data_IF_738099334585
#
_entry.id   IF_738099334585
#
_cell.length_a   1.000
_cell.length_b   1.000
_cell.length_c   1.000
_cell.angle_alpha   90.00
_cell.angle_beta   90.00
_cell.angle_gamma   90.00
#
_symmetry.space_group_name_H-M   'P 1'
#
loop_
_entity.id
_entity.type
_entity.pdbx_description
1 polymer ?
#
# COMPACT_ATOMS: atom_id res chain seq x y z
N UNK A 1 -2.21 3.73 -22.05
CA UNK A 1 -2.62 4.14 -21.01
C UNK A 1 -3.89 3.65 -19.87
N UNK A 2 -5.21 3.72 -20.83
CA UNK A 2 -6.23 3.18 -19.77
C UNK A 2 -6.32 1.87 -19.07
N UNK A 3 -5.40 0.53 -19.31
CA UNK A 3 -5.16 -0.69 -18.80
C UNK A 3 -4.20 -0.15 -17.57
N UNK A 4 -3.19 0.83 -17.83
CA UNK A 4 -2.23 1.12 -16.71
C UNK A 4 -3.22 2.06 -15.94
N UNK A 5 -3.69 2.57 -16.07
CA UNK A 5 -4.39 3.37 -15.17
C UNK A 5 -5.45 2.26 -14.44
N UNK A 6 -5.71 1.82 -15.04
CA UNK A 6 -6.99 0.46 -14.22
C UNK A 6 -5.97 -0.21 -12.87
N UNK A 7 -5.02 -0.81 -13.95
CA UNK A 7 -4.20 -1.85 -13.07
C UNK A 7 -3.63 -0.85 -11.99
N UNK A 8 -3.01 0.22 -12.21
CA UNK A 8 -2.44 1.21 -11.05
C UNK A 8 -3.48 1.74 -9.85
N UNK A 9 -4.71 2.26 -10.37
CA UNK A 9 -5.72 2.14 -9.55
C UNK A 9 -5.98 0.91 -8.57
N UNK A 10 -6.04 -0.26 -9.18
CA UNK A 10 -6.89 -1.05 -8.02
C UNK A 10 -5.40 -1.96 -7.56
N UNK A 11 -3.73 -1.66 -7.70
CA UNK A 11 -2.88 -2.18 -7.30
C UNK A 11 -2.64 -0.82 -5.87
N UNK A 12 -2.99 0.05 -6.05
CA UNK A 12 -2.48 1.28 -5.22
C UNK A 12 -3.29 1.46 -4.02
N UNK A 13 -4.88 1.50 -4.66
CA UNK A 13 -6.16 1.46 -3.76
C UNK A 13 -5.88 0.05 -2.47
N UNK A 14 -5.55 -1.02 -3.57
CA UNK A 14 -5.69 -2.09 -2.35
C UNK A 14 -4.02 -1.84 -1.22
N UNK A 15 -3.22 -1.99 -2.15
CA UNK A 15 -2.11 -1.11 -1.60
C UNK A 15 -2.15 -0.32 0.06
N UNK A 16 -3.03 1.00 -0.13
CA UNK A 16 -3.14 1.33 0.73
C UNK A 16 -4.27 1.50 1.86
N UNK A 17 -5.12 0.17 1.89
CA UNK A 17 -5.66 -0.08 2.59
C UNK A 17 -5.73 -0.84 3.75
N UNK A 18 -5.66 -0.27 4.81
CA UNK A 18 -5.29 -0.29 6.37
C UNK A 18 -3.76 -0.15 6.91
N UNK A 19 -3.45 0.53 5.84
CA UNK A 19 -1.84 1.60 6.18
C UNK A 19 -2.45 2.35 7.44
N UNK A 20 -0.64 2.96 7.72
CA UNK A 20 -0.94 4.05 8.73
C UNK A 20 -1.09 5.60 8.03
N UNK A 21 -1.31 6.01 6.47
CA UNK A 21 -1.55 7.13 6.16
C UNK A 21 -3.44 6.97 6.20
N UNK A 22 -3.85 5.97 5.81
CA UNK A 22 -5.12 5.71 6.33
C UNK A 22 -5.47 6.21 7.04
N UNK A 23 -4.95 5.42 8.99
CA UNK A 23 -4.99 6.31 9.82
C UNK A 23 -4.88 7.20 10.27
N UNK A 24 -3.76 7.65 9.62
CA UNK A 24 -4.01 9.79 9.70
C UNK A 24 -4.64 10.18 9.02
N UNK A 25 -5.28 9.89 7.73
CA UNK A 25 -6.45 10.51 6.54
C UNK A 25 -7.39 10.34 7.91
N UNK A 26 -7.66 9.50 8.89
CA UNK A 26 -9.17 9.60 9.70
C UNK A 26 -8.82 10.32 10.91
N UNK A 27 -7.39 10.21 11.08
CA UNK A 27 -7.47 11.32 12.76
C UNK A 27 -7.32 12.60 12.32
N UNK A 28 -6.95 13.16 10.82
CA UNK A 28 -7.55 14.23 10.42
C UNK A 28 -8.42 14.55 9.90
N UNK A 29 -9.20 13.86 9.65
CA UNK A 29 -10.83 13.92 9.31
C UNK A 29 -11.91 14.01 10.29
N UNK A 30 -10.99 13.83 11.76
CA UNK A 30 -12.18 13.62 12.99
C UNK A 30 -11.82 15.17 13.42
N UNK A 31 -10.43 16.29 13.57
CA UNK A 31 -10.62 17.09 13.54
C UNK A 31 -10.33 18.50 12.08
N UNK A 32 -10.74 18.10 11.43
CA UNK A 32 -10.84 19.00 10.59
C UNK A 32 -11.95 18.61 9.56
N UNK A 33 -12.38 19.77 8.47
CA UNK A 33 -13.11 19.22 7.43
C UNK A 33 -13.20 18.06 6.45
N UNK A 34 -13.69 17.10 6.29
CA UNK A 34 -13.21 16.02 5.23
C UNK A 34 -12.42 16.39 4.11
N UNK A 35 -13.31 17.42 3.49
CA UNK A 35 -12.82 17.74 2.44
C UNK A 35 -11.12 18.35 1.98
N UNK A 36 -11.04 19.40 3.47
CA UNK A 36 -9.78 20.30 3.38
C UNK A 36 -8.60 18.97 4.00
N UNK A 37 -8.70 17.50 4.10
CA UNK A 37 -8.27 16.43 4.57
C UNK A 37 -7.40 16.19 3.29
N UNK A 38 -8.76 15.28 2.51
CA UNK A 38 -9.26 14.71 1.27
C UNK A 38 -8.24 15.94 0.12
N UNK A 39 -8.36 16.96 0.06
CA UNK A 39 -7.53 17.77 -0.37
C UNK A 39 -6.32 17.79 -0.05
N UNK A 40 -5.76 17.87 0.83
CA UNK A 40 -4.27 17.93 1.01
C UNK A 40 -3.84 16.52 1.12
N UNK A 41 -4.16 15.65 1.16
CA UNK A 41 -4.01 14.14 0.45
C UNK A 41 -3.63 14.33 -0.67
N UNK A 42 -4.79 14.49 -1.19
CA UNK A 42 -4.45 14.37 -2.86
C UNK A 42 -3.39 15.38 -3.30
N UNK A 43 -3.19 16.33 -3.08
CA UNK A 43 -1.78 17.02 -3.31
C UNK A 43 -0.73 16.61 -2.93
N UNK A 44 -0.50 16.28 -1.74
CA UNK A 44 0.80 15.29 -1.78
C UNK A 44 0.83 14.21 -2.10
N UNK A 45 -0.41 12.88 -2.50
CA UNK A 45 -0.26 11.85 -3.46
C UNK A 45 0.23 12.66 -4.83
N UNK A 46 -0.77 13.65 -6.05
CA UNK A 46 -0.10 13.97 -7.19
C UNK A 46 1.39 14.36 -7.02
N UNK A 47 1.66 14.88 -5.41
CA UNK A 47 2.92 15.00 -6.13
C UNK A 47 4.42 13.51 -5.89
N UNK A 48 4.25 12.93 -4.63
CA UNK A 48 4.40 11.07 -4.30
C UNK A 48 4.21 11.10 -5.30
N UNK A 49 3.17 10.43 -6.42
CA UNK A 49 3.20 9.29 -7.93
C UNK A 49 4.14 10.54 -8.86
N UNK A 50 4.11 11.31 -8.89
CA UNK A 50 4.53 12.41 -10.11
C UNK A 50 6.12 12.04 -10.06
N UNK A 51 6.46 12.25 -9.15
CA UNK A 51 8.14 11.80 -8.55
C UNK A 51 8.29 10.33 -8.73
N UNK A 52 7.46 9.95 -8.52
CA UNK A 52 7.94 7.97 -8.64
C UNK A 52 7.41 7.21 -9.75
N UNK A 53 6.54 7.91 -10.39
CA UNK A 53 6.56 7.75 -12.29
C UNK A 53 7.36 8.05 -13.01
N UNK A 54 7.92 9.57 -12.43
CA UNK A 54 9.41 10.17 -13.31
C UNK A 54 10.36 9.43 -13.01
N UNK A 55 10.49 9.22 -12.07
CA UNK A 55 11.65 8.21 -11.62
C UNK A 55 11.39 6.42 -12.44
N UNK A 56 9.78 6.14 -12.69
CA UNK A 56 9.98 4.78 -13.07
C UNK A 56 10.41 5.02 -14.89
N UNK A 57 9.90 6.08 -15.15
CA UNK A 57 10.25 6.08 -16.78
C UNK A 57 10.80 6.61 -16.71
N UNK A 58 11.64 6.91 -16.63
CA UNK A 58 13.38 7.03 -16.61
C UNK A 58 14.06 5.96 -16.56
N UNK A 59 13.95 5.37 -15.45
CA UNK A 59 14.56 3.65 -15.09
C UNK A 59 14.05 2.85 -16.12
N UNK A 60 12.79 2.57 -16.76
CA UNK A 60 11.98 1.96 -17.94
C UNK A 60 13.21 2.33 -19.41
N UNK A 61 13.54 3.45 -19.52
CA UNK A 61 14.27 3.60 -20.59
C UNK A 61 15.99 3.55 -20.54
N UNK A 62 16.37 3.02 -18.96
CA UNK A 62 17.50 3.08 -18.82
C UNK A 62 17.90 1.64 -18.44
N UNK A 63 17.19 0.73 -18.38
CA UNK A 63 17.12 -0.88 -17.76
C UNK A 63 16.71 -1.56 -18.95
N UNK A 64 17.37 -2.49 -18.92
CA UNK A 64 16.45 -3.71 -19.57
C UNK A 64 15.09 -4.16 -19.04
N UNK A 65 13.93 -4.42 -19.90
CA UNK A 65 13.13 -4.87 -19.18
C UNK A 65 12.19 -6.00 -18.55
N UNK A 66 13.96 -6.80 -18.93
CA UNK A 66 13.56 -7.93 -18.07
C UNK A 66 14.39 -8.00 -16.56
N UNK A 67 15.29 -6.88 -16.50
CA UNK A 67 15.46 -6.90 -15.49
C UNK A 67 14.60 -5.88 -14.54
N UNK A 68 13.62 -5.08 -14.73
CA UNK A 68 12.73 -4.29 -14.32
C UNK A 68 11.55 -5.33 -13.73
N UNK A 69 11.00 -6.07 -14.78
CA UNK A 69 9.84 -6.97 -14.44
C UNK A 69 11.07 -7.73 -12.99
N UNK A 70 12.25 -8.37 -13.35
CA UNK A 70 12.76 -8.92 -12.01
C UNK A 70 12.61 -8.31 -10.78
N UNK A 71 13.10 -7.14 -10.71
CA UNK A 71 13.59 -5.83 -9.46
C UNK A 71 11.74 -5.72 -8.96
N UNK A 72 10.70 -5.66 -10.06
CA UNK A 72 9.15 -5.38 -9.84
C UNK A 72 8.57 -6.55 -8.86
N UNK A 73 8.86 -7.85 -9.46
CA UNK A 73 8.75 -8.69 -8.98
C UNK A 73 9.11 -9.19 -7.38
N UNK A 74 10.30 -9.33 -7.44
CA UNK A 74 11.02 -8.84 -5.59
C UNK A 74 10.78 -7.69 -5.07
N UNK A 75 10.08 -6.87 -5.40
CA UNK A 75 9.41 -6.18 -4.92
C UNK A 75 8.13 -5.50 -4.37
N UNK A 76 7.34 -6.08 -5.21
CA UNK A 76 6.08 -6.72 -5.02
C UNK A 76 6.07 -8.10 -4.01
N UNK A 77 6.93 -9.17 -3.97
CA UNK A 77 6.90 -10.04 -3.06
C UNK A 77 7.71 -9.32 -1.83
N UNK A 78 8.17 -8.71 -1.41
CA UNK A 78 9.05 -8.11 -0.54
C UNK A 78 7.80 -6.70 0.21
N UNK A 79 7.23 -6.20 -0.52
CA UNK A 79 6.12 -5.30 0.12
C UNK A 79 4.87 -6.28 1.02
N UNK A 80 4.64 -7.30 -0.24
CA UNK A 80 3.77 -8.21 0.33
C UNK A 80 3.87 -9.42 2.10
N UNK A 81 5.55 -9.15 2.15
CA UNK A 81 5.88 -9.36 3.49
C UNK A 81 6.20 -8.16 4.61
N UNK A 82 6.57 -7.36 3.82
CA UNK A 82 6.26 -6.10 5.09
C UNK A 82 5.14 -6.13 5.31
N UNK A 83 4.02 -5.73 4.43
CA UNK A 83 2.30 -5.47 4.86
C UNK A 83 2.01 -6.31 6.22
N UNK A 84 2.50 -7.44 6.63
CA UNK A 84 1.93 -8.87 7.30
C UNK A 84 2.90 -7.96 8.91
N UNK A 85 3.89 -7.42 8.31
CA UNK A 85 4.40 -6.51 10.00
C UNK A 85 3.25 -5.69 10.63
N UNK A 86 2.17 -4.60 9.93
CA UNK A 86 1.48 -4.58 10.39
C UNK A 86 2.20 -2.80 10.73
N UNK A 87 1.65 -1.88 10.71
CA UNK A 87 1.85 -0.76 10.97
C UNK A 87 1.43 0.25 11.61
N UNK A 88 1.44 0.84 12.83
CA UNK A 88 0.58 1.41 13.73
C UNK A 88 1.11 2.96 13.74
N UNK A 89 0.33 3.70 13.94
CA UNK A 89 0.77 5.10 14.51
C UNK A 89 1.70 5.35 15.34
N UNK A 90 2.77 6.05 15.49
CA UNK A 90 3.70 6.31 16.24
C UNK A 90 2.57 7.65 17.37
N UNK A 91 3.05 7.44 18.42
CA UNK A 91 2.08 8.93 19.39
C UNK A 91 3.05 10.02 18.87
N UNK A 92 4.15 9.72 18.53
CA UNK A 92 5.30 11.25 18.31
C UNK A 92 4.71 11.46 16.47
N UNK A 93 4.00 10.57 15.62
CA UNK A 93 3.60 11.06 14.93
C UNK A 93 2.43 11.79 14.83
N UNK A 94 1.39 10.85 16.00
CA UNK A 94 0.37 11.67 15.95
C UNK A 94 0.06 12.73 16.57
N UNK A 95 1.64 13.50 17.60
CA UNK A 95 1.85 14.54 18.23
C UNK A 95 2.37 15.48 17.51
N UNK A 96 3.34 15.20 16.31
CA UNK A 96 3.32 16.03 15.25
C UNK A 96 2.40 16.72 14.60
N UNK A 97 1.21 15.69 13.88
CA UNK A 97 0.04 15.91 13.60
C UNK A 97 -0.96 17.09 14.59
N UNK A 98 -0.60 17.11 15.82
CA UNK A 98 -1.13 17.78 16.88
C UNK A 98 -0.24 19.38 17.09
N UNK A 99 0.53 19.30 16.95
CA UNK A 99 1.28 20.86 17.07
C UNK A 99 1.52 21.50 16.15
N UNK A 100 1.11 21.15 14.98
CA UNK A 100 1.67 22.28 13.87
C UNK A 100 0.38 23.38 14.42
N UNK A 101 0.79 24.66 14.19
CA UNK A 101 0.29 25.59 14.00
C UNK A 101 -0.17 25.89 12.79
N UNK A 102 0.23 25.45 11.43
CA UNK A 102 0.02 25.70 10.48
C UNK A 102 -1.79 25.71 9.83
N UNK A 103 -1.97 25.92 8.75
CA UNK A 103 -3.56 25.77 8.53
C UNK A 103 -3.70 23.96 7.76
N UNK A 104 -4.78 23.76 8.31
CA UNK A 104 -4.95 22.45 7.92
C UNK A 104 -4.80 21.91 7.06
N UNK A 105 -5.20 22.12 5.99
CA UNK A 105 -4.55 21.47 4.42
C UNK A 105 -3.25 21.12 4.47
N UNK A 106 -1.95 22.38 4.69
CA UNK A 106 -0.93 22.65 4.64
C UNK A 106 -0.37 21.39 5.78
N UNK A 107 -0.89 21.50 6.79
CA UNK A 107 -0.24 19.93 7.93
C UNK A 107 -0.81 18.60 7.16
N UNK A 108 -2.10 18.35 6.96
CA UNK A 108 -1.87 17.09 6.42
C UNK A 108 -1.50 16.91 4.31
N UNK A 109 -1.11 18.12 3.92
CA UNK A 109 -0.17 17.99 2.87
C UNK A 109 1.16 17.53 3.12
N UNK A 110 1.97 18.51 4.54
CA UNK A 110 2.94 17.83 4.77
C UNK A 110 3.40 16.66 5.03
N UNK A 111 2.25 16.23 6.23
CA UNK A 111 2.17 14.74 7.18
C UNK A 111 2.06 13.45 5.81
N UNK A 112 1.20 13.64 4.94
CA UNK A 112 1.17 12.85 4.17
C UNK A 112 2.54 12.73 2.90
N UNK A 113 3.01 13.81 2.67
CA UNK A 113 4.67 13.84 1.68
C UNK A 113 5.22 13.02 2.50
N UNK A 114 5.68 13.57 3.44
CA UNK A 114 6.48 12.75 4.41
C UNK A 114 5.89 11.13 4.88
N UNK A 115 4.85 11.01 5.07
CA UNK A 115 4.68 9.29 5.48
C UNK A 115 4.46 8.37 3.67
N UNK A 116 4.47 9.06 2.62
CA UNK A 116 4.05 8.36 1.45
C UNK A 116 5.45 8.26 0.61
N UNK A 117 6.69 9.58 1.41
CA UNK A 117 7.62 9.22 0.72
C UNK A 117 8.64 8.18 0.76
N UNK A 118 8.92 7.18 -0.15
CA UNK A 118 9.67 5.99 -0.09
C UNK A 118 8.78 4.72 0.56
N UNK A 119 7.48 5.24 0.71
CA UNK A 119 6.58 3.93 0.86
C UNK A 119 6.67 2.90 -0.05
N UNK A 120 6.00 1.95 0.17
CA UNK A 120 5.41 0.81 -0.50
C UNK A 120 4.81 1.21 -1.71
N UNK A 121 3.67 1.93 -1.62
CA UNK A 121 3.26 2.86 -2.68
C UNK A 121 3.73 3.71 -3.84
N UNK A 122 4.96 4.31 -3.73
CA UNK A 122 5.66 5.17 -3.99
C UNK A 122 7.22 3.76 -5.08
N UNK A 123 7.27 2.80 -4.46
CA UNK A 123 7.65 1.73 -4.81
C UNK A 123 7.28 0.97 -6.45
N UNK A 124 5.99 0.88 -5.90
CA UNK A 124 4.93 0.30 -6.53
C UNK A 124 4.43 0.57 -8.20
N UNK A 125 4.24 2.33 -7.58
CA UNK A 125 4.05 3.53 -8.44
C UNK A 125 5.71 3.46 -9.56
N UNK A 126 6.69 3.58 -9.19
CA UNK A 126 7.84 3.42 -9.99
C UNK A 126 7.74 2.51 -10.55
N UNK A 127 7.74 1.33 -9.87
CA UNK A 127 7.50 -0.05 -10.60
C UNK A 127 6.45 -0.41 -12.41
N UNK A 128 5.32 -0.15 -11.28
CA UNK A 128 4.47 0.02 -12.60
C UNK A 128 4.58 1.20 -13.84
N UNK A 129 5.30 2.25 -13.34
CA UNK A 129 5.70 3.30 -14.66
C UNK A 129 6.81 2.80 -15.23
N UNK A 130 7.73 1.91 -14.74
CA UNK A 130 8.59 1.50 -15.76
C UNK A 130 8.28 0.74 -16.72
N UNK A 131 7.33 -0.01 -16.97
CA UNK A 131 6.91 -0.89 -17.90
C UNK A 131 5.42 -0.74 -18.55
N UNK A 132 4.50 0.29 -17.97
CA UNK A 132 3.64 0.97 -18.58
C UNK A 132 3.74 2.20 -18.40
N UNK A 133 2.59 2.79 -19.47
CA UNK A 133 2.12 3.80 -19.85
C UNK A 133 2.45 5.04 -18.45
N UNK A 134 3.40 5.90 -18.41
CA UNK A 134 3.16 6.87 -16.98
C UNK A 134 1.91 7.73 -16.77
N UNK A 135 1.96 7.97 -17.81
CA UNK A 135 0.36 8.89 -17.77
C UNK A 135 -0.56 8.21 -17.26
N UNK A 136 -0.68 7.69 -17.57
CA UNK A 136 -1.84 6.24 -17.05
C UNK A 136 -1.50 6.24 -15.44
N UNK A 137 -0.67 5.36 -15.31
CA UNK A 137 0.19 5.10 -13.95
C UNK A 137 -0.14 6.39 -12.87
N UNK A 138 -0.03 7.31 -13.44
CA UNK A 138 0.09 8.61 -12.40
C UNK A 138 -1.13 9.07 -12.08
N UNK A 139 -2.21 8.96 -13.32
CA UNK A 139 -3.60 9.30 -12.89
C UNK A 139 -3.96 8.11 -12.15
N UNK A 140 -4.02 7.01 -12.64
CA UNK A 140 -4.64 5.49 -11.85
C UNK A 140 -4.16 5.34 -10.12
N UNK A 141 -2.59 5.49 -9.98
CA UNK A 141 -2.00 5.79 -8.59
C UNK A 141 -2.64 6.83 -7.74
N UNK A 142 -2.49 8.06 -8.45
CA UNK A 142 -3.17 9.11 -7.60
C UNK A 142 -5.21 8.88 -7.05
N UNK A 143 -5.42 8.17 -8.19
CA UNK A 143 -7.19 8.22 -7.87
C UNK A 143 -7.22 6.58 -7.08
N UNK A 144 -6.42 6.22 -7.15
CA UNK A 144 -6.29 4.79 -6.13
C UNK A 144 -6.39 5.09 -4.57
N UNK A 145 -5.07 5.94 -4.37
CA UNK A 145 -4.77 6.11 -3.34
C UNK A 145 -6.06 6.77 -2.43
N UNK A 146 -6.64 8.47 -3.60
CA UNK A 146 -7.82 9.26 -2.60
C UNK A 146 -9.06 8.68 -2.42
N UNK A 147 -9.15 7.50 -3.39
CA UNK A 147 -10.11 6.93 -3.46
C UNK A 147 -10.01 5.62 -2.48
N UNK A 148 -9.16 5.55 -1.87
CA UNK A 148 -8.90 4.59 -0.49
C UNK A 148 -8.52 5.39 1.10
N UNK A 149 -8.18 6.39 0.84
CA UNK A 149 -7.99 7.79 1.89
C UNK A 149 -9.62 8.19 2.15
N UNK A 150 -10.50 8.14 0.88
CA UNK A 150 -11.52 8.82 0.68
C UNK A 150 -12.27 7.62 1.88
N UNK A 151 -12.26 6.46 1.67
CA UNK A 151 -13.03 5.61 1.90
C UNK A 151 -12.47 5.58 3.60
N UNK A 152 -11.35 4.97 3.95
CA UNK A 152 -11.24 5.32 5.51
C UNK A 152 -10.96 6.67 6.17
N UNK A 153 -11.99 7.88 5.59
CA UNK A 153 -12.29 9.07 6.40
C UNK A 153 -14.03 8.43 6.55
N UNK A 154 -14.70 8.12 5.19
CA UNK A 154 -15.95 7.45 5.35
C UNK A 154 -15.96 6.61 6.82
N UNK A 155 -15.51 5.41 6.31
CA UNK A 155 -15.04 4.16 7.63
C UNK A 155 -15.07 5.14 9.05
N UNK A 156 -13.78 5.80 9.24
CA UNK A 156 -13.94 6.64 10.16
C UNK A 156 -14.51 7.50 10.92
N UNK A 157 -15.51 8.15 10.23
CA UNK A 157 -16.55 8.96 10.64
C UNK A 157 -18.20 7.98 10.55
N UNK A 158 -17.83 6.57 10.17
CA UNK A 158 -19.76 6.11 10.29
C UNK A 158 -19.06 4.56 11.33
N UNK A 159 -18.02 4.08 11.30
CA UNK A 159 -17.91 2.58 11.61
C UNK A 159 -17.69 2.36 13.06
N UNK A 160 -17.02 3.57 13.78
CA UNK A 160 -16.67 3.34 15.43
C UNK A 160 -15.67 2.31 15.34
N UNK A 161 -14.20 2.63 15.17
CA UNK A 161 -13.50 1.25 15.36
C UNK A 161 -13.65 -0.31 15.45
N UNK A 162 -14.60 -0.55 14.37
CA UNK A 162 -14.50 -2.22 14.28
C UNK A 162 -14.15 -2.60 12.67
N UNK A 163 -13.06 -1.74 12.07
CA UNK A 163 -12.61 -2.42 10.67
C UNK A 163 -11.78 -3.48 11.15
N UNK A 164 -11.92 -4.60 10.62
CA UNK A 164 -11.23 -5.89 10.14
C UNK A 164 -10.04 -5.79 9.86
N UNK A 165 -8.84 -4.52 10.23
CA UNK A 165 -7.55 -4.70 9.64
C UNK A 165 -6.85 -5.61 9.53
N UNK A 166 -6.80 -6.74 10.06
CA UNK A 166 -6.20 -8.18 9.93
C UNK A 166 -6.71 -8.79 8.50
N UNK A 167 -7.88 -8.51 8.26
CA UNK A 167 -8.37 -9.22 7.36
C UNK A 167 -8.03 -8.43 6.31
N UNK A 168 -7.85 -7.26 6.24
CA UNK A 168 -7.54 -6.13 5.10
C UNK A 168 -5.66 -6.30 4.61
N UNK A 169 -4.80 -6.61 5.42
CA UNK A 169 -3.45 -6.76 5.70
C UNK A 169 -3.34 -7.73 5.24
N UNK A 170 -4.15 -8.80 5.31
CA UNK A 170 -4.14 -10.30 5.16
C UNK A 170 -3.81 -10.48 3.61
N UNK A 171 -5.19 -9.93 3.08
CA UNK A 171 -5.63 -9.64 1.31
C UNK A 171 -4.87 -9.02 0.44
N UNK A 172 -4.19 -7.83 0.85
CA UNK A 172 -3.28 -7.06 0.54
C UNK A 172 -2.05 -7.58 0.36
N UNK A 173 -1.41 -8.42 1.30
CA UNK A 173 -0.13 -9.01 1.37
C UNK A 173 -0.35 -10.69 0.71
N UNK A 174 -1.74 -10.54 0.31
CA UNK A 174 -1.72 -12.05 -0.56
C UNK A 174 -1.58 -11.33 -1.92
N UNK A 175 -2.18 -10.37 -2.24
CA UNK A 175 -2.29 -9.75 -3.42
C UNK A 175 -0.80 -9.74 -4.05
N UNK A 176 0.15 -9.00 -3.24
CA UNK A 176 1.18 -8.21 -3.54
C UNK A 176 2.14 -9.94 -3.76
N UNK A 177 2.18 -10.53 -2.91
CA UNK A 177 2.68 -11.76 -3.32
C UNK A 177 2.33 -13.06 -4.27
N UNK A 178 1.20 -12.68 -4.83
CA UNK A 178 0.34 -13.05 -5.75
C UNK A 178 1.52 -12.67 -7.34
N UNK A 179 1.17 -11.43 -6.97
CA UNK A 179 1.41 -10.28 -8.60
C UNK A 179 3.19 -10.36 -8.42
N UNK A 180 3.59 -10.44 -7.12
CA UNK A 180 5.55 -10.42 -7.34
C UNK A 180 5.91 -11.74 -7.76
N UNK A 181 5.13 -13.32 -7.20
CA UNK A 181 5.22 -14.31 -8.00
C UNK A 181 4.88 -14.68 -9.17
N UNK A 182 3.74 -13.81 -9.60
CA UNK A 182 3.43 -13.85 -11.41
C UNK A 182 4.27 -12.95 -12.14
N UNK A 183 4.72 -12.09 -11.87
CA UNK A 183 5.72 -11.23 -12.51
C UNK A 183 7.14 -12.25 -12.83
N UNK A 184 7.40 -12.68 -11.65
CA UNK A 184 9.14 -13.58 -11.17
C UNK A 184 8.58 -14.67 -12.38
N UNK A 185 7.91 -15.54 -12.19
CA UNK A 185 7.72 -16.65 -12.75
C UNK A 185 7.44 -16.47 -14.64
N UNK A 186 6.76 -15.44 -14.65
CA UNK A 186 6.74 -14.86 -16.28
C UNK A 186 8.37 -13.90 -16.64
N UNK A 187 8.79 -13.76 -15.80
CA UNK A 187 9.69 -12.74 -16.31
C UNK A 187 11.04 -14.60 -16.78
N UNK A 188 11.23 -15.49 -15.69
CA UNK A 188 12.08 -16.31 -15.83
C UNK A 188 11.97 -17.43 -16.95
N UNK A 189 10.37 -17.95 -17.18
CA UNK A 189 9.35 -18.66 -17.53
C UNK A 189 8.39 -17.94 -18.79
N UNK A 190 9.09 -17.53 -19.74
CA UNK A 190 7.90 -16.53 -20.83
C UNK A 190 6.76 -17.43 -21.44
N UNK A 191 7.23 -19.12 -21.55
CA UNK A 191 6.11 -19.74 -22.17
C UNK A 191 5.57 -20.90 -21.30
N UNK A 192 5.65 -20.22 -20.47
CA UNK A 192 4.85 -20.89 -19.41
C UNK A 192 3.15 -20.59 -19.28
N UNK A 193 2.33 -21.90 -19.35
CA UNK A 193 0.75 -21.59 -19.18
C UNK A 193 0.00 -20.71 -18.24
N UNK A 194 -0.30 -19.46 -18.85
CA UNK A 194 -1.20 -18.77 -17.26
C UNK A 194 -1.24 -19.70 -15.77
N UNK A 195 -2.45 -20.64 -16.29
CA UNK A 195 -2.83 -21.69 -15.04
C UNK A 195 -1.70 -21.97 -14.55
N UNK A 196 -0.83 -22.31 -15.05
CA UNK A 196 0.43 -22.98 -14.09
C UNK A 196 1.09 -21.63 -13.45
N UNK A 197 1.07 -20.26 -14.21
CA UNK A 197 1.69 -19.32 -13.47
C UNK A 197 0.70 -19.37 -12.24
N UNK A 198 -0.26 -18.92 -12.60
CA UNK A 198 -1.02 -18.75 -11.49
C UNK A 198 -1.37 -19.69 -10.07
N UNK A 199 -1.42 -21.03 -10.56
CA UNK A 199 -1.22 -22.21 -9.51
C UNK A 199 0.19 -22.09 -8.84
N UNK A 200 1.44 -21.70 -9.18
CA UNK A 200 2.29 -21.70 -8.85
C UNK A 200 1.98 -20.12 -7.73
N UNK A 201 1.69 -18.96 -8.11
CA UNK A 201 1.58 -17.89 -7.26
C UNK A 201 0.23 -18.21 -5.97
N UNK A 202 -0.53 -19.06 -6.43
CA UNK A 202 -1.26 -19.13 -5.17
C UNK A 202 -0.73 -20.33 -4.26
N UNK A 203 0.07 -21.27 -4.57
CA UNK A 203 1.10 -22.24 -3.59
C UNK A 203 2.45 -21.65 -2.99
N UNK A 204 2.44 -20.47 -3.50
CA UNK A 204 3.03 -19.60 -2.60
C UNK A 204 3.05 -18.62 -1.67
N UNK A 205 2.12 -18.27 -1.92
CA UNK A 205 0.69 -17.91 -0.73
C UNK A 205 0.67 -18.81 0.02
N UNK A 206 0.07 -19.73 0.25
CA UNK A 206 -0.35 -20.45 0.32
C UNK A 206 0.55 -21.68 1.57
N UNK A 207 2.03 -21.85 0.98
CA UNK A 207 3.00 -22.01 1.84
C UNK A 207 3.96 -21.05 2.48
N UNK A 208 3.79 -19.84 1.80
CA UNK A 208 4.57 -18.75 2.82
C UNK A 208 3.52 -18.58 3.95
N UNK A 209 2.36 -18.58 3.86
CA UNK A 209 1.03 -18.50 4.98
C UNK A 209 1.29 -19.49 6.16
N UNK A 210 1.61 -20.90 5.29
CA UNK A 210 2.00 -22.21 6.59
C UNK A 210 3.10 -21.84 7.08
N UNK A 211 4.47 -21.40 6.59
CA UNK A 211 5.19 -20.99 7.01
C UNK A 211 5.48 -19.89 8.40
N UNK A 212 4.93 -19.17 7.66
CA UNK A 212 4.66 -17.71 8.66
C UNK A 212 4.45 -18.01 9.95
N UNK A 213 3.04 -18.71 9.50
CA UNK A 213 1.77 -19.44 11.02
C UNK A 213 3.17 -20.18 11.77
N UNK A 214 3.78 -21.35 11.41
CA UNK A 214 4.84 -22.06 11.70
C UNK A 214 6.10 -21.34 12.51
N UNK A 215 6.11 -20.11 12.43
CA UNK A 215 7.28 -19.16 12.61
C UNK A 215 6.83 -19.21 14.79
N UNK A 216 8.05 -19.13 15.42
CA UNK A 216 7.43 -18.77 17.03
C UNK A 216 7.02 -17.67 17.15
N UNK A 217 5.91 -17.39 18.29
CA UNK A 217 5.65 -15.88 18.24
C UNK A 217 6.26 -14.82 18.47
N UNK A 218 8.18 -14.76 18.79
CA UNK A 218 8.41 -13.79 18.62
C UNK A 218 9.25 -12.90 17.75
N UNK A 219 9.03 -14.20 16.47
CA UNK A 219 9.55 -13.92 15.30
C UNK A 219 8.00 -13.89 14.06
N UNK A 220 7.22 -14.13 14.58
CA UNK A 220 5.54 -13.77 14.00
C UNK A 220 5.79 -12.68 13.59
N UNK A 221 4.84 -12.52 12.26
CA UNK A 221 4.14 -11.01 12.10
C UNK A 221 3.27 -10.94 13.02
N UNK A 222 3.19 -9.50 13.29
CA UNK A 222 2.19 -9.12 14.24
C UNK A 222 0.42 -9.17 14.07
N UNK A 223 0.45 -8.91 12.98
CA UNK A 223 -0.99 -9.85 12.15
C UNK A 223 -1.13 -11.21 11.94
N UNK A 224 -0.38 -12.04 12.27
CA UNK A 224 -0.36 -13.40 12.30
C UNK A 224 -0.59 -13.85 13.66
N UNK A 225 -0.48 -13.33 14.96
CA UNK A 225 -0.17 -13.69 16.10
C UNK A 225 -1.26 -13.80 16.31
N UNK A 226 -1.76 -14.49 17.47
CA UNK A 226 -3.60 -14.42 18.28
C UNK A 226 -3.41 -13.29 19.18
N UNK A 227 -4.75 -12.88 18.78
CA UNK A 227 -5.24 -11.70 19.92
C UNK A 227 -5.60 -12.28 21.25
N UNK A 228 -4.65 -11.04 22.58
CA UNK A 228 -4.41 -11.24 23.52
C UNK A 228 -6.47 -11.50 23.90
N UNK A 229 -6.63 -11.92 25.30
CA UNK A 229 -7.96 -11.75 25.15
C UNK A 229 -8.08 -10.39 25.90
N UNK A 230 -9.42 -10.01 25.42
CA UNK A 230 -10.13 -8.77 25.95
C UNK A 230 -10.04 -8.20 27.14
N UNK A 231 -8.90 -7.62 27.86
CA UNK A 231 -9.22 -7.11 29.73
C UNK A 231 -10.37 -6.81 29.57
N UNK A 232 -11.32 -7.25 30.31
CA UNK A 232 -12.34 -6.97 31.52
C UNK A 232 -12.19 -5.18 31.66
N UNK A 233 -13.07 -4.80 30.78
CA UNK A 233 -12.90 -2.77 31.60
C UNK A 233 -13.59 -3.00 32.86
N UNK A 234 -12.72 -2.42 33.81
CA UNK A 234 -13.19 -2.86 35.32
C UNK A 234 -14.30 -2.09 35.16
N UNK A 235 -15.29 -2.18 35.59
CA UNK A 235 -16.91 -1.48 35.77
C UNK A 235 -16.59 -0.39 37.11
#
# INVERSE_FOLDING_TARGET
MFAALLLSFAVIFVAELGDKSQLMAMTFALRHRWWIVLGGITVATTAVHLISVAVGHYLGAALPTHLLAIFAGVAFVLFGLWTLRGDSLSDDEATRAQRSSAPAFFAVTSAFLLAELGDKTMLATITLAADNDWVGVWIGSTLGMVAADALAIVVGAVAGKHLPERFIQLTAAALFVVFGVYVLVVSFFPTAPAVAVMTIAVVVVLILGAALRALPDRWRPPVLRPRPPAVPVAA
#
